data_IF_031359515942
#
_entry.id   IF_031359515942
#
_cell.length_a   1.000
_cell.length_b   1.000
_cell.length_c   1.000
_cell.angle_alpha   90.00
_cell.angle_beta   90.00
_cell.angle_gamma   90.00
#
_symmetry.space_group_name_H-M   'P 1'
#
loop_
_entity.id
_entity.type
_entity.pdbx_description
1 polymer ?
#
# COMPACT_ATOMS: atom_id res chain seq x y z
N UNK A 1 11.44 17.37 -17.66
CA UNK A 1 10.69 17.58 -17.63
C UNK A 1 9.56 17.45 -17.52
N UNK A 2 9.49 17.42 -17.39
CA UNK A 2 9.21 16.58 -17.60
C UNK A 2 7.59 16.87 -17.14
N UNK A 3 7.51 17.04 -17.71
CA UNK A 3 6.50 17.72 -17.54
C UNK A 3 5.66 16.88 -17.91
N UNK A 4 4.67 16.40 -17.82
CA UNK A 4 3.67 15.82 -17.50
C UNK A 4 3.35 15.27 -15.76
N UNK A 5 4.37 16.61 -14.68
CA UNK A 5 4.13 16.11 -13.62
C UNK A 5 3.06 16.69 -13.15
N UNK A 6 2.51 17.24 -13.91
CA UNK A 6 0.82 17.43 -13.51
C UNK A 6 0.31 16.45 -13.32
N UNK A 7 0.16 15.42 -14.04
CA UNK A 7 -0.81 14.34 -13.44
C UNK A 7 0.26 13.32 -13.01
N UNK A 8 0.94 13.46 -12.16
CA UNK A 8 1.80 12.01 -11.53
C UNK A 8 1.61 12.99 -10.15
N UNK A 9 1.05 11.98 -9.50
CA UNK A 9 0.83 11.65 -8.34
C UNK A 9 2.24 11.49 -7.34
N UNK A 10 2.29 11.56 -5.80
CA UNK A 10 3.55 11.14 -5.30
C UNK A 10 3.06 11.59 -3.92
N UNK A 11 3.51 10.00 -3.29
CA UNK A 11 3.47 9.66 -1.94
C UNK A 11 3.95 9.44 -1.52
N UNK A 12 3.59 9.32 0.10
CA UNK A 12 4.68 8.53 1.18
C UNK A 12 4.77 7.28 1.17
N UNK A 13 5.73 6.61 0.99
CA UNK A 13 5.53 4.84 0.64
C UNK A 13 6.42 4.41 2.00
N UNK A 14 6.15 3.16 2.46
CA UNK A 14 7.04 2.85 3.68
C UNK A 14 7.30 0.97 2.54
N UNK A 15 8.26 0.80 2.85
CA UNK A 15 8.54 -0.65 1.94
C UNK A 15 8.80 -1.00 3.31
N UNK A 16 8.55 -2.14 3.81
CA UNK A 16 8.65 -3.56 4.50
C UNK A 16 8.87 -4.79 4.11
N UNK A 17 10.35 -5.38 4.63
CA UNK A 17 10.71 -6.47 3.67
C UNK A 17 11.95 -6.88 4.58
N UNK A 18 12.61 -8.54 4.81
CA UNK A 18 13.42 -8.04 5.65
C UNK A 18 14.57 -8.38 4.83
N UNK A 19 14.83 -8.28 3.24
CA UNK A 19 15.71 -8.59 2.46
C UNK A 19 16.00 -7.04 1.83
N UNK A 20 17.27 -6.60 2.11
CA UNK A 20 17.42 -5.64 1.55
C UNK A 20 17.96 -5.13 0.77
N UNK A 21 18.19 -6.36 -0.47
CA UNK A 21 18.62 -5.80 -1.42
C UNK A 21 17.14 -5.76 -2.25
N UNK A 22 15.92 -6.41 -2.02
CA UNK A 22 14.64 -6.21 -2.38
C UNK A 22 14.14 -4.61 -1.75
N UNK A 23 14.37 -4.06 -0.72
CA UNK A 23 14.23 -2.54 -0.12
C UNK A 23 14.97 -1.63 -1.28
N UNK A 24 16.17 -1.88 -1.38
CA UNK A 24 17.04 -0.90 -2.26
C UNK A 24 15.97 -1.12 -3.57
N UNK A 25 16.02 -1.94 -3.97
CA UNK A 25 15.86 -2.06 -5.52
C UNK A 25 14.19 -1.06 -5.36
N UNK A 26 13.36 -1.59 -4.72
CA UNK A 26 12.21 -0.91 -4.89
C UNK A 26 12.02 0.88 -4.51
N UNK A 27 12.86 0.69 -3.70
CA UNK A 27 12.94 2.32 -3.05
C UNK A 27 13.23 3.12 -4.39
N UNK A 28 14.66 2.24 -4.89
CA UNK A 28 15.67 3.39 -5.84
C UNK A 28 13.87 3.38 -7.23
N UNK A 29 13.44 2.78 -7.83
CA UNK A 29 12.75 3.21 -8.46
C UNK A 29 11.64 3.91 -8.30
N UNK A 30 11.11 4.21 -7.05
CA UNK A 30 9.88 4.56 -6.15
C UNK A 30 10.72 6.28 -6.35
N UNK A 31 11.76 5.95 -5.50
CA UNK A 31 12.16 7.47 -5.63
C UNK A 31 12.61 8.11 -6.79
N UNK A 32 12.63 7.49 -7.86
CA UNK A 32 13.10 8.05 -9.11
C UNK A 32 11.83 8.96 -10.02
N UNK A 33 10.58 8.09 -9.20
CA UNK A 33 9.30 8.67 -9.75
C UNK A 33 8.42 9.54 -8.78
N UNK A 34 9.44 10.11 -8.18
CA UNK A 34 9.29 11.41 -7.19
C UNK A 34 8.63 11.00 -5.66
N UNK A 35 8.33 9.53 -5.49
CA UNK A 35 7.72 9.35 -4.30
C UNK A 35 8.86 9.31 -2.94
N UNK A 36 8.10 9.75 -1.74
CA UNK A 36 9.08 9.98 -0.10
C UNK A 36 8.79 8.59 0.05
N UNK A 37 10.21 8.09 0.03
CA UNK A 37 9.97 6.06 0.34
C UNK A 37 11.05 6.07 1.84
N UNK A 38 10.49 5.90 2.55
CA UNK A 38 11.07 5.12 3.52
C UNK A 38 11.18 3.47 3.72
N UNK A 39 12.02 3.24 3.87
CA UNK A 39 12.26 1.36 4.71
C UNK A 39 12.10 1.04 5.90
N UNK A 40 11.94 -0.11 6.01
CA UNK A 40 11.96 -1.12 7.27
C UNK A 40 11.79 -2.27 7.38
N UNK A 41 12.77 -3.11 7.75
CA UNK A 41 13.16 -4.55 7.93
C UNK A 41 12.60 -5.18 8.52
N UNK A 42 11.99 -4.97 9.77
CA UNK A 42 11.41 -5.39 11.01
C UNK A 42 9.79 -4.99 10.88
N UNK A 43 8.74 -5.98 10.72
CA UNK A 43 7.50 -5.48 11.06
C UNK A 43 7.20 -4.73 12.29
N UNK A 44 7.39 -4.95 13.42
CA UNK A 44 7.41 -4.50 14.71
C UNK A 44 7.76 -2.62 14.61
N UNK A 45 9.27 -2.76 13.68
CA UNK A 45 9.72 -1.15 13.92
C UNK A 45 8.78 -0.49 12.70
N UNK A 46 7.88 -0.78 11.78
CA UNK A 46 7.08 -0.48 10.61
C UNK A 46 6.12 -0.39 11.08
N UNK A 47 5.04 -1.06 12.48
CA UNK A 47 4.22 -0.63 13.20
C UNK A 47 4.22 0.97 14.04
N UNK A 48 5.61 0.67 14.23
CA UNK A 48 5.90 1.82 15.22
C UNK A 48 6.05 3.54 14.47
N UNK A 49 6.81 2.97 12.88
CA UNK A 49 6.74 3.76 12.47
C UNK A 49 5.64 4.85 12.07
N UNK A 50 4.67 3.40 11.41
CA UNK A 50 3.19 4.14 11.31
C UNK A 50 2.90 4.91 11.83
N UNK A 51 2.31 4.47 13.64
CA UNK A 51 2.40 5.59 15.02
C UNK A 51 2.88 6.66 14.83
N UNK A 52 4.01 7.17 13.95
CA UNK A 52 4.57 8.39 14.32
C UNK A 52 5.04 8.97 12.93
N UNK A 53 4.33 8.32 12.00
CA UNK A 53 4.77 9.32 10.73
C UNK A 53 3.30 8.65 10.18
N UNK A 54 2.58 9.94 8.68
CA UNK A 54 1.88 9.22 8.00
C UNK A 54 2.54 8.93 6.52
N UNK A 55 2.00 7.37 6.20
CA UNK A 55 2.15 6.85 4.93
C UNK A 55 1.02 6.91 4.17
N UNK A 56 1.29 7.08 2.92
CA UNK A 56 -0.01 7.03 1.85
C UNK A 56 -0.40 5.58 1.25
N UNK A 57 0.62 4.84 1.31
CA UNK A 57 1.09 3.45 1.34
C UNK A 57 2.12 2.86 1.25
N UNK A 58 1.47 1.52 2.17
CA UNK A 58 2.54 0.31 2.58
C UNK A 58 2.65 -0.63 2.34
N UNK A 59 3.97 -1.24 1.77
CA UNK A 59 4.24 -2.23 0.74
C UNK A 59 4.78 -3.03 1.83
N UNK A 60 4.57 -4.76 1.73
CA UNK A 60 5.10 -5.24 2.61
C UNK A 60 5.12 -6.45 1.50
N UNK A 61 6.42 -7.41 2.27
CA UNK A 61 6.81 -8.46 1.98
C UNK A 61 5.84 -9.62 2.29
N UNK A 62 5.66 -10.98 2.04
CA UNK A 62 4.54 -11.33 2.95
C UNK A 62 5.88 -12.66 4.15
N UNK A 63 6.31 -12.89 3.45
CA UNK A 63 7.84 -13.58 4.52
C UNK A 63 8.36 -13.20 5.11
N UNK A 64 8.57 -12.99 6.29
CA UNK A 64 9.63 -12.36 7.17
C UNK A 64 9.32 -12.89 8.50
N UNK A 65 10.82 -12.85 9.03
CA UNK A 65 11.16 -13.51 10.48
C UNK A 65 9.41 -13.01 11.38
N UNK A 66 9.12 -13.82 12.25
CA UNK A 66 8.59 -13.51 13.58
C UNK A 66 6.88 -13.15 13.18
N UNK A 67 7.06 -12.30 12.60
CA UNK A 67 5.65 -11.91 11.69
C UNK A 67 5.31 -11.86 10.09
N UNK A 68 4.09 -12.58 10.07
CA UNK A 68 4.40 -12.49 7.95
C UNK A 68 3.67 -11.22 7.66
N UNK A 69 3.89 -11.14 6.37
CA UNK A 69 2.92 -10.22 6.14
C UNK A 69 1.12 -9.59 6.32
N UNK A 70 0.93 -11.06 6.13
CA UNK A 70 -0.88 -10.70 6.66
C UNK A 70 -0.99 -10.48 7.87
N UNK A 71 -0.14 -11.20 9.08
CA UNK A 71 -0.50 -10.77 10.43
C UNK A 71 -0.03 -9.30 10.43
N UNK A 72 1.06 -8.37 9.80
CA UNK A 72 1.21 -7.34 10.04
C UNK A 72 0.62 -6.61 9.32
N UNK A 73 -0.42 -7.00 8.06
CA UNK A 73 -1.03 -6.30 7.73
C UNK A 73 -2.66 -6.01 8.61
N UNK A 74 -2.82 -7.03 9.56
CA UNK A 74 -3.96 -7.07 10.36
C UNK A 74 -3.46 -6.22 11.49
N UNK A 75 -2.44 -6.17 11.98
CA UNK A 75 -2.24 -5.43 13.22
C UNK A 75 -2.29 -3.85 12.69
N UNK A 76 -1.73 -3.46 11.06
CA UNK A 76 -1.82 -1.98 10.97
C UNK A 76 -3.44 -1.87 10.70
N UNK A 77 -3.97 -2.51 9.75
CA UNK A 77 -5.15 -2.50 9.90
C UNK A 77 -5.96 -1.73 11.29
N UNK A 78 -6.03 -2.52 12.42
CA UNK A 78 -6.49 -2.48 13.62
C UNK A 78 -5.96 -0.98 14.10
N UNK A 79 -5.22 -0.17 13.60
CA UNK A 79 -4.77 0.84 13.74
C UNK A 79 -4.77 2.38 12.62
N UNK A 80 -4.88 1.48 11.46
CA UNK A 80 -4.79 2.94 10.55
C UNK A 80 -5.74 1.83 9.56
N UNK A 81 -7.20 1.65 9.79
CA UNK A 81 -8.26 0.64 8.81
C UNK A 81 -8.20 1.27 7.15
N UNK A 82 -7.58 2.48 6.95
CA UNK A 82 -8.18 3.32 5.75
C UNK A 82 -6.90 3.84 5.04
N UNK A 83 -5.61 2.94 5.65
CA UNK A 83 -4.08 2.80 4.86
C UNK A 83 -3.91 2.00 3.50
N UNK A 84 -3.57 2.23 2.67
CA UNK A 84 -3.69 1.51 0.98
C UNK A 84 -2.61 0.52 1.70
N UNK A 85 -2.70 -0.85 1.23
CA UNK A 85 -1.44 -1.59 1.69
C UNK A 85 -1.23 -2.35 0.26
N UNK A 86 -0.08 -2.63 0.23
CA UNK A 86 0.55 -3.91 -0.97
C UNK A 86 0.96 -4.76 -0.54
N UNK A 87 0.68 -6.48 -1.10
CA UNK A 87 1.97 -7.06 -0.04
C UNK A 87 2.18 -7.93 -1.97
N UNK A 88 2.99 -8.09 -1.38
CA UNK A 88 4.07 -9.16 -2.47
C UNK A 88 4.80 -10.09 -2.27
N UNK A 89 4.28 -11.32 -2.72
CA UNK A 89 4.71 -12.64 -2.30
C UNK A 89 5.21 -13.68 -3.23
N UNK A 90 6.34 -14.44 -3.32
CA UNK A 90 6.39 -15.40 -4.31
C UNK A 90 5.74 -16.59 -4.05
N UNK A 91 4.60 -16.78 -3.05
CA UNK A 91 3.65 -17.68 -2.64
C UNK A 91 2.28 -17.62 -3.28
N UNK A 92 1.87 -16.58 -3.69
CA UNK A 92 0.94 -16.56 -4.34
C UNK A 92 0.35 -17.84 -4.38
N UNK A 93 0.30 -18.18 -5.89
CA UNK A 93 -0.33 -19.51 -6.04
C UNK A 93 -0.29 -20.48 -5.60
N UNK A 94 1.04 -20.63 -4.96
CA UNK A 94 0.93 -22.19 -3.59
C UNK A 94 0.35 -21.74 -2.38
N UNK A 95 -0.26 -20.44 -1.67
CA UNK A 95 -0.89 -20.18 -0.26
C UNK A 95 -2.75 -19.91 -1.35
N UNK A 96 -2.95 -19.65 -2.35
CA UNK A 96 -3.93 -18.57 -2.51
C UNK A 96 -4.03 -17.18 -2.06
N UNK A 97 -3.37 -17.01 -1.71
CA UNK A 97 -2.99 -15.32 -1.44
C UNK A 97 -3.78 -14.46 -2.62
N UNK A 98 -4.65 -13.53 -1.93
CA UNK A 98 -5.30 -12.91 -2.60
C UNK A 98 -6.26 -11.64 -2.07
N UNK A 99 -6.33 -10.64 -2.27
CA UNK A 99 -6.97 -9.53 -1.48
C UNK A 99 -7.94 -9.79 -0.49
N UNK A 100 -8.89 -10.65 -0.77
CA UNK A 100 -9.77 -10.70 0.00
C UNK A 100 -9.54 -11.85 1.54
N UNK A 101 -8.38 -12.44 1.49
CA UNK A 101 -7.92 -13.22 2.62
C UNK A 101 -6.82 -12.97 3.56
N UNK A 102 -5.94 -11.86 2.58
CA UNK A 102 -4.70 -11.18 2.98
C UNK A 102 -5.20 -9.66 3.75
N UNK A 103 -6.37 -9.21 3.36
CA UNK A 103 -6.31 -7.42 3.60
C UNK A 103 -5.48 -6.69 3.21
N UNK A 104 -5.09 -6.96 1.69
CA UNK A 104 -4.54 -5.76 1.35
C UNK A 104 -5.49 -5.48 -0.06
N UNK A 105 -4.94 -4.81 -0.19
CA UNK A 105 -5.56 -3.58 -1.32
C UNK A 105 -5.74 -3.95 -2.53
N UNK A 106 -4.19 -4.77 -2.81
CA UNK A 106 -3.04 -5.40 -3.81
C UNK A 106 -2.13 -6.45 -3.41
N UNK A 107 -2.03 -7.85 -4.07
CA UNK A 107 -1.44 -8.53 -4.14
C UNK A 107 -0.49 -8.92 -5.21
N UNK A 108 0.97 -8.34 -5.33
CA UNK A 108 1.78 -8.88 -6.16
C UNK A 108 2.38 -10.06 -6.09
N UNK A 109 2.00 -10.75 -7.28
CA UNK A 109 3.21 -11.76 -7.09
C UNK A 109 5.31 -11.46 -7.78
N UNK A 110 5.97 -12.21 -6.65
CA UNK A 110 7.38 -11.66 -7.17
C UNK A 110 7.29 -12.46 -8.75
N UNK A 111 7.86 -12.01 -9.32
CA UNK A 111 7.97 -12.22 -10.65
C UNK A 111 8.98 -11.48 -11.72
N UNK A 112 9.23 -11.44 -13.11
CA UNK A 112 9.66 -10.31 -13.79
C UNK A 112 8.92 -8.98 -13.53
N UNK A 113 7.56 -9.01 -13.57
CA UNK A 113 6.65 -8.29 -13.76
C UNK A 113 6.27 -7.22 -12.32
N UNK A 114 7.04 -7.92 -11.24
CA UNK A 114 6.83 -7.39 -10.12
C UNK A 114 7.00 -5.61 -9.47
N UNK A 115 8.46 -5.31 -10.50
CA UNK A 115 8.48 -3.82 -10.67
C UNK A 115 7.19 -3.27 -11.14
N UNK A 116 7.25 -3.34 -12.30
CA UNK A 116 5.80 -2.70 -13.06
C UNK A 116 4.36 -2.29 -12.51
N UNK A 117 4.10 -3.47 -12.24
CA UNK A 117 3.06 -3.58 -11.27
C UNK A 117 3.27 -2.98 -9.80
N UNK A 118 3.93 -3.25 -9.17
CA UNK A 118 4.34 -2.15 -7.79
C UNK A 118 4.21 -0.85 -8.05
N UNK A 119 4.61 -0.01 -8.94
CA UNK A 119 4.67 1.16 -9.85
C UNK A 119 3.20 1.60 -10.29
N UNK A 120 2.43 0.91 -10.59
CA UNK A 120 1.26 1.12 -11.74
C UNK A 120 0.38 0.81 -9.77
N UNK A 121 0.37 -0.08 -9.09
CA UNK A 121 -0.26 -0.02 -7.95
C UNK A 121 -0.44 0.90 -7.22
N UNK A 122 1.07 2.12 -6.78
CA UNK A 122 1.54 2.68 -6.20
C UNK A 122 0.52 4.06 -7.06
N UNK A 123 0.09 3.84 -7.83
CA UNK A 123 -0.32 5.15 -8.72
C UNK A 123 -1.63 5.46 -8.83
N UNK A 124 -1.80 3.90 -8.77
CA UNK A 124 -3.74 3.99 -8.59
C UNK A 124 -4.16 4.18 -7.52
N UNK A 125 -3.53 3.44 -6.50
CA UNK A 125 -3.80 3.69 -4.69
C UNK A 125 -3.83 5.50 -4.55
N UNK A 126 -2.63 5.71 -4.49
CA UNK A 126 -2.88 7.52 -4.55
C UNK A 126 -3.76 8.09 -5.26
N UNK A 127 -3.84 7.90 -6.83
CA UNK A 127 -5.17 8.70 -7.17
C UNK A 127 -6.12 8.16 -6.24
N UNK A 128 -6.81 6.74 -6.36
CA UNK A 128 -7.89 6.83 -5.68
C UNK A 128 -8.04 7.75 -3.81
N UNK A 129 -7.00 7.84 -3.03
CA UNK A 129 -6.93 8.45 -2.15
C UNK A 129 -7.10 9.73 -2.04
N UNK A 130 -6.55 10.44 -3.52
CA UNK A 130 -6.71 12.05 -3.52
C UNK A 130 -7.80 12.29 -4.04
N UNK A 131 -8.71 11.06 -5.00
CA UNK A 131 -9.93 11.31 -5.72
C UNK A 131 -11.08 12.02 -4.50
N UNK A 132 -11.43 13.16 -5.17
CA UNK A 132 -12.93 13.70 -4.32
C UNK A 132 -13.68 12.72 -4.02
N UNK A 133 -14.12 12.75 -2.63
CA UNK A 133 -14.91 12.12 -2.16
C UNK A 133 -16.38 12.26 -2.66
N UNK A 134 -16.89 11.27 -3.12
CA UNK A 134 -17.97 11.30 -3.77
C UNK A 134 -19.40 11.69 -2.59
N UNK A 135 -20.54 12.33 -2.73
CA UNK A 135 -21.07 13.05 -1.54
C UNK A 135 -21.58 12.00 -1.03
N UNK A 136 -21.22 11.14 -0.90
CA UNK A 136 -22.25 10.25 -0.68
C UNK A 136 -22.50 10.30 -0.63
N UNK A 137 -22.21 10.87 -1.02
CA UNK A 137 -22.24 10.57 -0.38
C UNK A 137 -22.68 10.04 -0.20
N UNK A 138 -22.53 10.54 -1.02
CA UNK A 138 -23.21 10.33 -0.57
C UNK A 138 -23.80 9.84 -0.27
N UNK A 139 -23.92 9.91 -0.07
CA UNK A 139 -24.63 9.15 0.26
C UNK A 139 -25.04 9.35 0.72
N UNK A 140 -25.21 9.99 1.09
CA UNK A 140 -25.39 9.47 1.41
C UNK A 140 -26.09 9.83 1.85
N UNK A 141 -26.57 10.49 0.98
CA UNK A 141 -26.67 10.54 1.58
C UNK A 141 -28.05 10.10 1.74
N UNK A 142 -27.83 10.40 1.90
CA UNK A 142 -28.78 10.29 1.14
C UNK A 142 -29.43 9.63 1.93
N UNK A 143 -29.24 9.65 2.16
CA UNK A 143 -29.97 9.48 2.09
C UNK A 143 -30.82 9.73 3.00
N UNK A 144 -30.40 10.16 3.33
CA UNK A 144 -31.14 10.49 3.36
C UNK A 144 -31.71 10.53 3.55
N UNK A 145 -32.11 10.74 3.67
CA UNK A 145 -32.35 10.46 3.45
C UNK A 145 -33.13 10.50 3.67
N UNK A 146 -33.30 10.36 3.53
CA UNK A 146 -33.77 9.99 3.72
C UNK A 146 -34.85 10.29 4.26
N UNK A 147 -34.85 10.14 4.55
CA UNK A 147 -35.28 10.34 5.13
C UNK A 147 -36.05 10.80 5.31
N UNK A 148 -36.48 11.27 5.71
CA UNK A 148 -36.96 11.38 5.43
C UNK A 148 -37.56 11.48 5.94
N UNK A 149 -37.74 11.49 5.97
CA UNK A 149 -38.40 11.11 6.31
C UNK A 149 -38.65 11.30 5.99
#
# INVERSE_FOLDING_TARGET
MPISSSNNLTGRVLLVDDNSLGLSARRSVLEELGHKVSTCSVPHDALELCARQRFDVVVTDYKMPKMNGIEFIGRLRKQHPAIAVILISGFTDTLGLNEANTGADVVIQKSSNEVSHLIRSVARLLKKKQAPRKPAASVSAKTEKRKTK
#
